data_IF_826098792143
#
_entry.id   IF_826098792143
#
_cell.length_a   1.000
_cell.length_b   1.000
_cell.length_c   1.000
_cell.angle_alpha   90.00
_cell.angle_beta   90.00
_cell.angle_gamma   90.00
#
_symmetry.space_group_name_H-M   'P 1'
#
loop_
_entity.id
_entity.type
_entity.pdbx_description
1 polymer ?
#
# COMPACT_ATOMS: atom_id res chain seq x y z
N UNK A 1 -6.91 22.94 -0.66
CA UNK A 1 -7.54 21.58 -0.84
C UNK A 1 -8.06 20.28 0.38
N UNK A 2 -8.42 20.05 0.91
CA UNK A 2 -7.78 19.00 1.88
C UNK A 2 -7.76 17.91 1.16
N UNK A 3 -6.62 17.26 1.45
CA UNK A 3 -6.35 15.89 0.32
C UNK A 3 -7.28 15.07 0.86
N UNK A 4 -7.98 14.08 0.69
CA UNK A 4 -9.10 13.29 0.87
C UNK A 4 -7.70 12.16 1.92
N UNK A 5 -7.95 11.68 2.78
CA UNK A 5 -7.33 10.98 3.97
C UNK A 5 -6.88 9.78 3.31
N UNK A 6 -6.42 9.15 1.99
CA UNK A 6 -6.88 7.91 1.77
C UNK A 6 -7.02 6.74 2.66
N UNK A 7 -8.18 5.73 2.45
CA UNK A 7 -9.19 4.77 3.06
C UNK A 7 -7.73 3.65 3.47
N UNK A 8 -7.09 3.69 4.48
CA UNK A 8 -6.37 2.69 5.32
C UNK A 8 -7.06 1.61 5.93
N UNK A 9 -6.76 0.03 5.56
CA UNK A 9 -7.39 -1.20 5.50
C UNK A 9 -7.17 -1.97 6.40
N UNK A 10 -8.12 -2.23 7.48
CA UNK A 10 -7.56 -2.89 8.53
C UNK A 10 -6.24 -1.97 9.49
N UNK A 11 -5.69 -2.95 9.95
CA UNK A 11 -4.05 -2.48 10.94
C UNK A 11 -3.36 -1.58 10.16
N UNK A 12 -3.37 -1.47 8.58
CA UNK A 12 -2.18 -0.99 7.80
C UNK A 12 -1.79 0.40 8.51
N UNK A 13 -2.78 1.73 9.14
CA UNK A 13 -2.41 2.87 9.98
C UNK A 13 -1.44 2.46 11.39
N UNK A 14 -2.09 1.44 11.82
CA UNK A 14 -1.37 1.51 13.11
C UNK A 14 0.28 1.04 12.68
N UNK A 15 0.39 -0.08 11.92
CA UNK A 15 1.92 -0.49 11.47
C UNK A 15 2.33 0.43 10.74
N UNK A 16 1.82 1.73 9.93
CA UNK A 16 2.97 2.26 9.56
C UNK A 16 3.57 3.28 10.50
N UNK A 17 2.17 3.82 12.07
CA UNK A 17 2.97 4.39 13.11
C UNK A 17 4.00 3.52 13.64
N UNK A 18 3.70 2.49 13.94
CA UNK A 18 5.13 2.04 14.00
C UNK A 18 6.11 1.39 13.31
N UNK A 19 6.05 2.06 12.22
CA UNK A 19 7.60 1.62 11.48
C UNK A 19 8.56 3.26 11.71
N UNK A 20 9.74 2.67 11.27
CA UNK A 20 10.52 3.98 11.75
C UNK A 20 10.48 5.56 10.74
N UNK A 21 10.83 6.44 11.40
CA UNK A 21 10.66 8.02 10.64
C UNK A 21 10.45 7.74 9.28
N UNK A 22 12.05 6.62 9.04
CA UNK A 22 12.27 7.37 7.13
C UNK A 22 11.38 6.27 6.49
N UNK A 23 10.77 5.30 6.86
CA UNK A 23 9.56 3.98 6.36
C UNK A 23 8.56 4.73 6.22
N UNK A 24 8.04 5.51 7.54
CA UNK A 24 6.74 6.45 7.09
C UNK A 24 6.56 7.51 6.35
N UNK A 25 7.91 8.16 6.52
CA UNK A 25 8.32 9.32 5.22
C UNK A 25 8.04 8.76 3.36
N UNK A 26 8.64 7.73 3.73
CA UNK A 26 8.72 7.35 1.90
C UNK A 26 7.72 6.62 1.33
N UNK A 27 6.87 5.82 2.35
CA UNK A 27 5.36 5.68 2.19
C UNK A 27 4.56 6.22 2.28
N UNK A 28 4.60 7.28 3.17
CA UNK A 28 3.59 8.73 2.85
C UNK A 28 4.26 9.49 1.36
N UNK A 29 5.30 10.10 1.53
CA UNK A 29 5.32 10.53 -0.19
C UNK A 29 4.86 9.67 -1.22
N UNK A 30 4.81 8.19 -0.95
CA UNK A 30 4.25 7.46 -2.38
C UNK A 30 3.21 7.62 -2.11
N UNK A 31 2.66 7.67 -1.43
CA UNK A 31 0.83 7.92 -0.84
C UNK A 31 0.55 9.21 -1.40
N UNK A 32 0.82 10.16 -1.07
CA UNK A 32 0.75 11.62 -1.28
C UNK A 32 0.91 11.70 -2.77
N UNK A 33 2.11 11.57 -3.57
CA UNK A 33 2.16 11.20 -4.98
C UNK A 33 0.93 10.45 -5.91
N UNK A 34 0.59 9.56 -4.93
CA UNK A 34 -0.87 8.44 -5.84
C UNK A 34 -1.62 9.53 -5.47
N UNK A 35 -2.11 10.44 -4.82
CA UNK A 35 -3.48 11.00 -4.03
C UNK A 35 -3.83 12.59 -5.53
N UNK A 36 -2.39 12.49 -5.49
CA UNK A 36 -2.31 13.80 -6.84
C UNK A 36 -2.30 13.55 -8.49
N UNK A 37 -2.51 12.66 -8.73
CA UNK A 37 -2.44 11.21 -9.31
C UNK A 37 -1.46 11.45 -10.43
N UNK A 38 0.28 11.70 -9.42
CA UNK A 38 1.47 11.06 -10.06
C UNK A 38 1.85 9.57 -9.20
N UNK A 39 2.60 9.06 -9.76
CA UNK A 39 3.52 7.65 -9.62
C UNK A 39 4.36 8.13 -9.06
N UNK A 40 5.00 7.36 -7.43
CA UNK A 40 6.72 7.04 -7.00
C UNK A 40 7.00 6.14 -8.00
N UNK A 41 8.52 7.11 -8.35
CA UNK A 41 9.26 6.11 -9.02
C UNK A 41 9.74 5.04 -8.43
N UNK A 42 9.59 4.59 -6.92
CA UNK A 42 10.06 3.53 -6.59
C UNK A 42 8.96 2.44 -6.73
N UNK A 43 7.53 2.91 -6.72
CA UNK A 43 6.38 1.94 -6.56
C UNK A 43 6.62 1.35 -7.80
N UNK A 44 6.06 -0.47 -7.38
CA UNK A 44 6.31 -1.29 -8.69
C UNK A 44 4.56 -1.92 -8.57
N UNK A 45 4.54 -2.31 -10.06
CA UNK A 45 3.07 -2.99 -10.10
C UNK A 45 3.61 -4.50 -9.08
N UNK A 46 2.47 -4.78 -8.45
CA UNK A 46 2.38 -5.78 -7.97
C UNK A 46 1.52 -7.27 -8.75
N UNK A 47 2.44 -7.84 -9.33
CA UNK A 47 2.38 -9.22 -9.57
C UNK A 47 1.35 -10.05 -9.20
N UNK A 48 0.16 -9.97 -10.24
CA UNK A 48 -0.86 -11.28 -9.43
C UNK A 48 -2.16 -11.14 -8.50
N UNK A 49 -1.90 -9.58 -8.53
CA UNK A 49 -3.29 -9.27 -7.74
C UNK A 49 -4.30 -7.94 -8.85
N UNK A 50 -3.67 -7.77 -10.23
CA UNK A 50 -4.60 -7.08 -10.57
C UNK A 50 -4.16 -5.70 -11.39
N UNK A 51 -4.80 -5.15 -12.24
CA UNK A 51 -4.41 -3.90 -12.59
C UNK A 51 -4.80 -2.93 -11.52
N UNK A 52 -3.94 -1.93 -11.45
CA UNK A 52 -3.85 -0.98 -10.11
C UNK A 52 -3.16 -1.07 -8.99
N UNK A 53 -2.81 -2.12 -8.52
CA UNK A 53 -2.42 -2.38 -7.25
C UNK A 53 -0.78 -2.11 -7.40
N UNK A 54 -0.17 -1.35 -6.51
CA UNK A 54 1.04 -0.84 -6.43
C UNK A 54 1.90 -1.00 -5.08
N UNK A 55 3.19 -1.25 -4.98
CA UNK A 55 4.25 -1.86 -4.24
C UNK A 55 4.71 -0.73 -3.95
N UNK A 56 5.18 0.24 -2.47
CA UNK A 56 6.63 0.48 -2.19
C UNK A 56 7.56 -0.15 -1.15
N UNK A 57 8.65 -0.13 -2.10
CA UNK A 57 10.00 -0.77 -1.14
C UNK A 57 10.58 0.21 -0.50
N UNK A 58 10.57 0.04 1.14
CA UNK A 58 11.29 0.87 1.49
C UNK A 58 12.52 0.14 2.44
N UNK A 59 13.85 0.67 2.40
CA UNK A 59 14.81 0.51 3.38
C UNK A 59 14.93 0.95 4.39
N UNK A 60 15.34 0.13 5.65
CA UNK A 60 15.47 1.29 6.59
C UNK A 60 16.54 0.40 7.44
N UNK A 61 17.76 0.80 8.00
CA UNK A 61 18.57 0.01 8.25
C UNK A 61 18.75 -1.49 8.23
N UNK A 62 18.41 -2.04 7.18
CA UNK A 62 18.74 -3.64 6.48
C UNK A 62 17.38 -4.01 7.26
N UNK A 63 16.40 -3.78 7.51
CA UNK A 63 15.16 -3.98 7.47
C UNK A 63 14.29 -3.29 6.61
N UNK A 64 13.90 -4.06 5.20
CA UNK A 64 12.68 -4.43 4.19
C UNK A 64 11.66 -3.91 4.12
N UNK A 65 10.37 -3.02 4.53
CA UNK A 65 9.52 -2.65 4.69
C UNK A 65 9.08 -2.29 3.21
N UNK A 66 7.37 -3.04 2.85
CA UNK A 66 6.83 -3.63 1.94
C UNK A 66 5.36 -2.69 2.42
N UNK A 67 4.97 -1.67 1.47
CA UNK A 67 3.24 -0.88 1.67
C UNK A 67 2.91 -1.15 0.52
N UNK A 68 1.61 -1.64 0.61
CA UNK A 68 0.85 -2.02 -0.99
C UNK A 68 -0.92 -1.21 -1.31
N UNK A 69 -0.91 -0.28 -1.95
CA UNK A 69 -2.09 0.58 -2.21
C UNK A 69 -2.34 -0.04 -3.46
N UNK A 70 -3.64 0.86 -3.66
CA UNK A 70 -4.26 0.45 -4.98
C UNK A 70 -4.68 2.34 -5.51
N UNK A 71 -4.80 2.35 -6.05
CA UNK A 71 -5.04 4.04 -6.73
C UNK A 71 -6.57 3.53 -8.22
N UNK A 72 -7.37 2.74 -7.87
CA UNK A 72 -7.66 2.06 -8.94
C UNK A 72 -9.17 2.80 -8.78
N UNK A 73 -9.69 2.73 -8.02
CA UNK A 73 -10.72 3.25 -7.10
C UNK A 73 -11.56 4.68 -6.91
N UNK A 74 -12.09 5.34 -7.68
CA UNK A 74 -12.88 6.47 -7.93
C UNK A 74 -11.50 7.33 -7.43
N UNK A 75 -10.41 7.53 -7.96
CA UNK A 75 -9.66 8.65 -8.12
C UNK A 75 -8.71 8.70 -6.62
N UNK A 76 -9.20 7.72 -5.75
CA UNK A 76 -8.50 7.64 -4.22
C UNK A 76 -7.53 6.20 -4.22
N UNK A 77 -6.72 6.94 -3.12
CA UNK A 77 -5.62 5.63 -2.97
C UNK A 77 -5.97 4.76 -1.37
N UNK A 78 -6.10 3.84 -1.82
CA UNK A 78 -6.00 2.59 -0.40
C UNK A 78 -5.17 1.92 -0.02
N UNK A 79 -4.37 2.46 1.20
CA UNK A 79 -3.83 1.76 1.60
C UNK A 79 -4.34 -0.24 2.16
N UNK A 80 -3.76 -0.95 1.32
CA UNK A 80 -4.22 -2.14 1.54
C UNK A 80 -3.02 -2.81 2.38
N UNK A 81 -1.99 -2.94 2.51
CA UNK A 81 -1.17 -3.21 3.48
C UNK A 81 -0.17 -2.61 3.60
N UNK A 82 0.63 -2.98 4.67
CA UNK A 82 2.27 -2.83 4.93
C UNK A 82 2.98 -3.89 6.14
N UNK A 83 4.14 -3.99 5.56
CA UNK A 83 4.73 -5.49 5.98
C UNK A 83 6.23 -5.22 6.34
N UNK A 84 6.54 -5.51 7.24
CA UNK A 84 8.20 -5.92 7.55
C UNK A 84 8.57 -7.27 6.71
N UNK A 85 9.26 -7.20 5.46
CA UNK A 85 9.96 -8.40 5.55
C UNK A 85 11.37 -8.65 6.27
N UNK A 86 11.48 -9.64 7.34
CA UNK A 86 12.39 -10.16 8.10
C UNK A 86 13.18 -11.00 7.48
N UNK A 87 13.09 -11.56 6.35
CA UNK A 87 13.91 -12.39 5.37
C UNK A 87 15.07 -12.01 4.74
N UNK A 88 16.07 -12.10 4.68
CA UNK A 88 16.97 -11.61 3.59
C UNK A 88 17.18 -12.14 2.46
N UNK A 89 16.47 -13.88 2.34
CA UNK A 89 16.42 -14.29 1.10
C UNK A 89 15.74 -14.53 -0.01
N UNK A 90 13.92 -14.17 0.36
CA UNK A 90 13.57 -14.09 -0.38
C UNK A 90 12.68 -12.55 -1.47
N UNK A 91 13.20 -13.04 -2.52
CA UNK A 91 12.48 -11.56 -3.26
C UNK A 91 11.21 -11.25 -3.75
N UNK A 92 10.40 -12.88 -3.73
CA UNK A 92 8.88 -12.83 -3.27
C UNK A 92 8.27 -12.57 -2.31
N UNK A 93 7.32 -11.76 -2.38
CA UNK A 93 6.72 -11.53 -1.44
C UNK A 93 5.53 -13.01 -0.90
N UNK A 94 5.75 -13.06 0.42
CA UNK A 94 5.35 -14.71 0.59
C UNK A 94 3.67 -14.73 0.33
N UNK A 95 3.26 -15.88 0.48
CA UNK A 95 1.90 -16.10 -0.65
C UNK A 95 0.31 -15.72 0.34
N UNK A 96 0.69 -15.82 1.46
CA UNK A 96 -0.13 -15.48 2.79
C UNK A 96 -0.49 -13.97 3.05
N UNK A 97 1.02 -13.57 2.21
CA UNK A 97 0.87 -11.52 2.47
C UNK A 97 -0.20 -11.24 1.08
N UNK A 98 0.28 -11.94 0.00
CA UNK A 98 -0.61 -12.33 -1.22
C UNK A 98 -2.01 -12.30 -1.26
N UNK A 99 -2.25 -12.81 -0.35
CA UNK A 99 -3.71 -13.62 0.23
C UNK A 99 -4.40 -12.46 0.72
N UNK A 100 -4.33 -12.41 2.37
CA UNK A 100 -4.34 -10.88 2.88
C UNK A 100 -4.44 -9.75 2.07
N UNK A 101 -3.70 -9.57 1.23
CA UNK A 101 -3.87 -8.29 -0.11
C UNK A 101 -4.96 -8.22 -0.94
N UNK A 102 -5.56 -9.61 -1.13
CA UNK A 102 -6.68 -10.03 -2.54
C UNK A 102 -7.66 -9.77 -1.43
N UNK A 103 -7.46 -10.19 0.05
CA UNK A 103 -9.11 -9.87 1.07
C UNK A 103 -9.12 -8.44 0.96
N UNK A 104 -8.11 -7.88 1.39
CA UNK A 104 -8.04 -6.52 1.48
C UNK A 104 -8.71 -5.85 -0.09
N UNK A 105 -8.30 -6.26 -0.79
CA UNK A 105 -8.46 -5.74 -1.93
C UNK A 105 -9.72 -5.50 -2.73
N UNK A 106 -10.41 -6.67 -2.19
CA UNK A 106 -12.23 -6.77 -2.13
C UNK A 106 -13.00 -6.51 -1.32
N UNK A 107 -11.96 -5.88 -0.50
CA UNK A 107 -12.87 -5.02 0.68
C UNK A 107 -13.07 -3.70 -0.16
N UNK A 108 -11.90 -3.44 0.02
CA UNK A 108 -11.46 -2.12 -0.88
C UNK A 108 -12.64 -1.91 -2.16
N UNK A 109 -13.19 -2.96 -2.71
CA UNK A 109 -13.59 -2.38 -4.07
C UNK A 109 -15.60 -2.43 -3.94
N UNK A 110 -15.91 -3.16 -2.35
CA UNK A 110 -16.93 -3.09 -2.28
C UNK A 110 -16.89 -1.97 -1.14
N UNK A 111 -16.04 -1.42 -0.53
CA UNK A 111 -16.16 -0.10 -0.12
C UNK A 111 -16.55 1.32 -1.21
N UNK A 112 -15.60 0.94 -1.96
CA UNK A 112 -15.84 2.14 -3.19
C UNK A 112 -17.22 1.94 -4.22
N UNK A 113 -17.90 0.31 -4.26
CA UNK A 113 -18.92 0.16 -4.35
C UNK A 113 -20.28 0.82 -3.58
N UNK A 114 -20.04 0.62 -2.67
CA UNK A 114 -20.79 0.96 -1.44
C UNK A 114 -20.79 2.40 -1.36
N UNK A 115 -19.76 3.14 -1.79
CA UNK A 115 -20.01 4.67 -1.95
C UNK A 115 -20.61 5.49 -3.26
N UNK A 116 -20.22 4.80 -4.35
CA UNK A 116 -20.86 5.16 -5.63
C UNK A 116 -22.39 4.73 -5.70
N UNK A 117 -23.23 4.12 -4.84
CA UNK A 117 -24.55 4.11 -4.86
C UNK A 117 -25.11 5.25 -3.38
#
# INVERSE_FOLDING_TARGET
MPLDPGDWLGDTLATLRTCPHGVQDEVGYALYLAQIGEQYAGAKPLKGLGPGVLEVVADHRGDTYRAVYTVRFAERVYVLHLFQKKSKKGIATPQSEIDLVRQRLRRAAELDQKREH
#
